data_IF_356585604916
#
_entry.id   IF_356585604916
#
_cell.length_a   1.000
_cell.length_b   1.000
_cell.length_c   1.000
_cell.angle_alpha   90.00
_cell.angle_beta   90.00
_cell.angle_gamma   90.00
#
_symmetry.space_group_name_H-M   'P 1'
#
loop_
_entity.id
_entity.type
_entity.pdbx_description
1 polymer ?
#
# COMPACT_ATOMS: atom_id res chain seq x y z
N UNK A 1 -14.71 52.53 -43.61
CA UNK A 1 -14.91 51.29 -43.72
C UNK A 1 -13.43 50.49 -43.36
N UNK A 2 -12.34 51.17 -42.67
CA UNK A 2 -11.11 50.37 -41.84
C UNK A 2 -11.44 50.22 -41.12
N UNK A 3 -12.28 51.20 -39.97
CA UNK A 3 -11.89 50.77 -39.08
C UNK A 3 -12.43 49.63 -38.03
N UNK A 4 -13.50 49.00 -38.83
CA UNK A 4 -14.38 47.60 -38.23
C UNK A 4 -13.83 46.47 -38.66
N UNK A 5 -12.67 46.64 -39.43
CA UNK A 5 -11.86 45.51 -39.83
C UNK A 5 -10.41 45.33 -38.88
N UNK A 6 -10.29 46.04 -38.19
CA UNK A 6 -9.50 45.79 -37.07
C UNK A 6 -9.79 45.24 -35.59
N UNK A 7 -11.10 45.44 -35.41
CA UNK A 7 -11.55 45.33 -34.37
C UNK A 7 -12.41 44.20 -34.24
N UNK A 8 -12.82 43.36 -35.85
CA UNK A 8 -13.19 42.08 -36.20
C UNK A 8 -11.95 41.10 -35.77
N UNK A 9 -10.41 41.45 -36.46
CA UNK A 9 -9.25 40.50 -36.09
C UNK A 9 -9.29 40.47 -34.48
N UNK A 10 -9.26 41.82 -33.57
CA UNK A 10 -9.05 41.74 -32.21
C UNK A 10 -9.71 40.70 -31.55
N UNK A 11 -11.05 39.76 -31.76
CA UNK A 11 -12.01 39.71 -30.90
C UNK A 11 -11.63 37.76 -31.59
N UNK A 12 -11.28 37.79 -32.56
CA UNK A 12 -10.64 36.29 -32.93
C UNK A 12 -9.41 35.67 -32.53
N UNK A 13 -8.47 36.31 -31.92
CA UNK A 13 -7.62 36.22 -31.10
C UNK A 13 -7.44 36.27 -29.68
N UNK A 14 -8.76 36.41 -29.15
CA UNK A 14 -9.28 35.95 -27.44
C UNK A 14 -9.39 34.69 -27.48
N UNK A 15 -10.18 34.01 -28.57
CA UNK A 15 -10.67 32.28 -28.11
C UNK A 15 -9.57 31.69 -28.67
N UNK A 16 -8.63 31.67 -28.61
CA UNK A 16 -7.17 30.37 -28.91
C UNK A 16 -6.33 30.66 -28.44
N UNK A 17 -5.99 30.91 -26.82
CA UNK A 17 -5.17 30.25 -26.16
C UNK A 17 -5.60 29.61 -24.88
N UNK A 18 -6.54 28.07 -24.64
CA UNK A 18 -6.71 27.65 -23.62
C UNK A 18 -5.20 26.80 -23.77
N UNK A 19 -4.19 27.35 -23.03
CA UNK A 19 -2.72 26.63 -23.40
C UNK A 19 -3.21 25.45 -21.71
N UNK A 20 -3.88 24.12 -22.52
CA UNK A 20 -3.67 23.29 -21.46
C UNK A 20 -2.43 23.42 -20.78
N UNK A 21 -1.69 24.39 -19.78
CA UNK A 21 -0.81 23.64 -18.76
C UNK A 21 -0.89 22.53 -17.90
N UNK A 22 -0.28 21.57 -18.43
CA UNK A 22 -0.25 20.27 -17.62
C UNK A 22 0.06 20.47 -16.41
N UNK A 23 -0.89 20.37 -15.26
CA UNK A 23 0.00 20.39 -13.83
C UNK A 23 0.48 19.81 -13.80
N UNK A 24 2.02 19.82 -13.40
CA UNK A 24 3.23 19.10 -13.17
C UNK A 24 2.77 18.15 -12.07
N UNK A 25 2.33 17.19 -11.39
CA UNK A 25 2.67 16.41 -10.24
C UNK A 25 3.76 16.44 -9.36
N UNK A 26 4.64 16.49 -10.12
CA UNK A 26 6.61 16.54 -9.10
C UNK A 26 7.44 18.02 -9.94
N UNK A 27 8.31 17.96 -9.21
CA UNK A 27 9.59 19.14 -9.92
C UNK A 27 10.58 17.85 -10.39
N UNK A 28 11.07 18.47 -11.34
CA UNK A 28 12.22 17.42 -12.46
C UNK A 28 13.48 17.08 -11.61
N UNK A 29 13.29 15.70 -11.45
CA UNK A 29 14.86 15.19 -10.77
C UNK A 29 14.44 14.73 -8.82
N UNK A 30 13.14 15.33 -8.91
CA UNK A 30 12.30 14.77 -7.36
C UNK A 30 12.61 13.05 -7.29
N UNK A 31 12.79 12.22 -6.35
CA UNK A 31 13.07 11.22 -5.74
C UNK A 31 12.05 11.14 -4.57
N UNK A 32 11.15 9.88 -4.75
CA UNK A 32 10.23 8.87 -3.76
C UNK A 32 10.46 7.91 -3.56
N UNK A 33 10.12 7.08 -2.62
CA UNK A 33 9.91 5.95 -2.85
C UNK A 33 7.85 5.71 -2.76
N UNK A 34 7.39 4.48 -3.06
CA UNK A 34 6.35 4.21 -3.24
C UNK A 34 6.26 2.71 -3.59
N UNK A 35 5.69 2.47 -1.85
CA UNK A 35 6.68 0.44 -1.71
C UNK A 35 7.87 0.68 -1.66
N UNK A 36 8.29 -0.46 -2.47
CA UNK A 36 9.69 -0.92 -2.71
C UNK A 36 9.96 -0.33 -3.76
N UNK A 37 9.39 0.41 -4.32
CA UNK A 37 9.66 1.30 -5.90
C UNK A 37 10.40 2.49 -5.91
N UNK A 38 11.16 2.80 -6.69
CA UNK A 38 11.72 4.10 -6.37
C UNK A 38 11.35 4.89 -7.63
N UNK A 39 10.91 6.22 -7.22
CA UNK A 39 10.44 6.94 -8.59
C UNK A 39 11.00 8.12 -8.46
N UNK A 40 11.24 8.58 -9.91
CA UNK A 40 11.84 9.72 -10.26
C UNK A 40 10.92 10.43 -11.00
N UNK A 41 10.94 11.76 -10.44
CA UNK A 41 10.23 13.09 -11.42
C UNK A 41 10.67 13.24 -12.61
N UNK A 42 10.06 13.25 -14.26
CA UNK A 42 10.66 13.50 -15.48
C UNK A 42 10.42 14.56 -15.34
N UNK A 43 10.89 15.17 -16.50
CA UNK A 43 10.89 16.69 -16.60
C UNK A 43 9.69 17.31 -17.34
N UNK A 44 8.62 15.98 -17.81
CA UNK A 44 6.74 16.09 -18.27
C UNK A 44 6.18 16.53 -17.46
N UNK A 45 6.69 16.28 -15.89
CA UNK A 45 6.31 16.89 -14.20
C UNK A 45 5.28 15.76 -13.76
N UNK A 46 5.73 14.00 -14.09
CA UNK A 46 4.92 13.34 -13.73
C UNK A 46 6.00 11.79 -13.20
N UNK A 47 5.67 11.07 -12.00
CA UNK A 47 6.40 10.26 -11.85
C UNK A 47 6.84 9.19 -12.86
N UNK A 48 8.08 8.81 -12.96
CA UNK A 48 8.42 7.56 -13.29
C UNK A 48 9.12 6.68 -12.18
N UNK A 49 8.38 5.73 -12.20
CA UNK A 49 8.43 4.63 -10.80
C UNK A 49 8.90 3.13 -11.52
N UNK A 50 10.02 2.49 -10.80
CA UNK A 50 10.45 0.92 -11.31
C UNK A 50 9.49 0.38 -10.46
N UNK A 51 9.10 -1.01 -11.77
CA UNK A 51 8.00 -1.69 -11.57
C UNK A 51 8.96 -3.34 -10.33
N UNK A 52 8.90 -3.19 -9.59
CA UNK A 52 9.72 -4.34 -8.80
C UNK A 52 7.95 -5.11 -8.32
N UNK A 53 7.85 -6.39 -7.85
CA UNK A 53 7.23 -6.81 -6.83
C UNK A 53 7.32 -6.48 -5.76
N UNK A 54 6.75 -6.02 -5.10
CA UNK A 54 6.45 -5.00 -3.44
C UNK A 54 5.65 -6.73 -3.11
N UNK A 55 6.73 -7.48 -2.14
CA UNK A 55 5.66 -8.42 -1.68
C UNK A 55 5.67 -7.67 0.06
N UNK A 56 4.23 -7.55 0.66
CA UNK A 56 4.08 -7.54 1.53
C UNK A 56 4.87 -7.82 2.75
N UNK A 57 5.02 -6.97 3.72
CA UNK A 57 6.16 -8.10 4.82
C UNK A 57 5.08 -8.50 5.44
N UNK A 58 4.81 -9.69 5.40
CA UNK A 58 4.28 -10.85 6.05
C UNK A 58 4.21 -10.00 7.29
N UNK A 59 3.11 -9.41 7.65
CA UNK A 59 2.41 -9.47 9.56
C UNK A 59 2.86 -10.82 10.03
N UNK A 60 3.75 -10.47 10.81
CA UNK A 60 3.94 -11.65 12.17
C UNK A 60 3.29 -11.49 12.95
N UNK A 61 1.71 -12.85 12.36
CA UNK A 61 0.59 -13.18 13.31
C UNK A 61 1.48 -13.65 15.17
N UNK A 62 2.84 -13.62 15.00
CA UNK A 62 3.59 -13.28 16.76
C UNK A 62 4.76 -13.41 16.66
N UNK A 63 5.32 -12.93 17.46
CA UNK A 63 6.74 -12.46 17.05
C UNK A 63 7.48 -13.66 17.33
N UNK A 64 8.96 -14.19 16.89
CA UNK A 64 9.90 -15.30 16.56
C UNK A 64 10.00 -15.76 17.95
N UNK A 65 9.80 -17.01 18.07
CA UNK A 65 10.37 -17.55 19.26
C UNK A 65 9.52 -17.59 20.35
N UNK A 66 8.16 -16.79 20.79
CA UNK A 66 6.91 -16.33 21.07
C UNK A 66 6.42 -17.73 21.44
N UNK A 67 5.75 -18.02 22.55
CA UNK A 67 5.18 -19.51 23.14
C UNK A 67 3.76 -19.10 23.51
N UNK A 68 2.79 -20.13 22.97
CA UNK A 68 0.96 -19.90 23.68
C UNK A 68 0.54 -21.27 24.00
N UNK A 69 -0.32 -21.44 24.04
CA UNK A 69 -0.84 -22.56 24.38
C UNK A 69 -2.83 -22.50 23.28
N UNK A 70 -2.97 -23.49 23.43
CA UNK A 70 -4.52 -23.93 22.92
C UNK A 70 -4.99 -25.09 23.12
N UNK A 71 -6.53 -25.84 23.05
CA UNK A 71 -6.99 -26.40 23.78
C UNK A 71 -6.67 -26.52 25.40
N UNK A 72 -7.18 -25.25 25.97
CA UNK A 72 -7.40 -25.51 27.05
C UNK A 72 -5.91 -25.46 27.78
N UNK A 73 -4.67 -25.18 27.03
CA UNK A 73 -3.51 -25.36 27.66
C UNK A 73 -2.79 -26.79 27.60
N UNK A 74 -3.44 -27.78 26.97
CA UNK A 74 -3.19 -28.88 26.16
C UNK A 74 -2.46 -28.90 24.86
N UNK A 75 -2.34 -27.94 23.84
CA UNK A 75 -1.46 -28.54 22.77
C UNK A 75 -0.73 -26.67 23.21
N UNK A 76 0.25 -26.99 22.96
CA UNK A 76 1.77 -25.91 22.89
C UNK A 76 2.16 -25.28 21.87
N UNK A 77 2.20 -24.41 21.20
CA UNK A 77 2.39 -23.61 20.23
C UNK A 77 3.88 -22.40 20.14
N UNK A 78 4.47 -23.00 19.41
CA UNK A 78 5.94 -21.73 19.43
C UNK A 78 6.05 -21.19 17.85
N UNK A 79 5.89 -19.96 17.86
CA UNK A 79 6.22 -19.01 16.66
C UNK A 79 7.25 -19.14 15.91
N UNK A 80 7.37 -19.88 14.77
CA UNK A 80 8.39 -20.12 13.91
C UNK A 80 7.88 -19.34 12.11
N UNK A 81 8.96 -18.93 11.96
CA UNK A 81 8.61 -17.76 10.64
C UNK A 81 7.18 -17.04 10.71
N UNK A 82 7.02 -16.55 11.68
CA UNK A 82 5.83 -15.53 11.82
C UNK A 82 4.63 -16.72 11.92
N UNK A 83 4.15 -17.77 11.92
CA UNK A 83 2.94 -18.87 12.36
C UNK A 83 3.13 -19.39 13.35
N UNK A 84 2.23 -20.02 13.78
CA UNK A 84 2.43 -20.97 15.22
C UNK A 84 2.08 -22.16 14.41
N UNK A 85 3.25 -22.85 15.19
CA UNK A 85 3.89 -24.40 14.89
C UNK A 85 3.45 -24.53 16.74
N UNK A 86 2.01 -25.65 16.65
CA UNK A 86 1.25 -26.61 17.47
C UNK A 86 1.53 -27.78 17.76
N UNK A 87 1.83 -28.36 19.08
CA UNK A 87 1.74 -29.78 19.24
C UNK A 87 0.34 -30.17 18.57
N UNK A 88 0.01 -31.36 18.06
CA UNK A 88 -1.15 -32.29 18.44
C UNK A 88 -1.61 -33.22 18.87
N UNK A 89 -1.89 -33.01 20.39
CA UNK A 89 -2.19 -34.02 21.65
C UNK A 89 -3.68 -33.97 21.43
N UNK A 90 -3.95 -35.08 21.61
CA UNK A 90 -5.77 -35.02 22.08
C UNK A 90 -5.81 -34.70 23.25
N UNK A 91 -6.89 -33.56 23.26
CA UNK A 91 -7.31 -32.79 24.80
C UNK A 91 -8.60 -33.45 24.84
N UNK A 92 -8.43 -34.12 25.86
CA UNK A 92 -9.67 -34.25 26.82
C UNK A 92 -10.11 -33.30 27.52
N UNK A 93 -11.26 -32.72 27.23
CA UNK A 93 -12.29 -31.71 27.97
C UNK A 93 -13.13 -32.09 28.35
N UNK A 94 -12.23 -32.11 29.93
CA UNK A 94 -13.04 -32.71 31.46
C UNK A 94 -13.68 -31.70 31.89
N UNK A 95 -15.07 -31.38 31.27
CA UNK A 95 -16.33 -30.86 31.53
C UNK A 95 -16.67 -31.56 32.13
N UNK A 96 -16.40 -32.37 32.94
CA UNK A 96 -17.06 -34.26 33.36
C UNK A 96 -16.67 -33.82 35.37
N UNK A 97 -17.73 -32.63 35.55
CA UNK A 97 -17.80 -32.79 36.84
C UNK A 97 -18.65 -33.97 37.25
N UNK A 98 -18.72 -35.33 37.08
CA UNK A 98 -19.93 -35.83 37.88
C UNK A 98 -18.63 -36.78 38.01
N UNK A 99 -18.64 -37.45 39.62
CA UNK A 99 -18.00 -39.07 39.85
C UNK A 99 -17.00 -38.99 40.77
N UNK A 100 -17.70 -38.57 42.21
CA UNK A 100 -17.11 -38.84 43.88
C UNK A 100 -18.05 -37.76 44.37
N UNK A 101 -19.09 -37.89 45.30
CA UNK A 101 -19.60 -38.33 46.43
C UNK A 101 -21.03 -38.84 46.42
#
# INVERSE_FOLDING_TARGET
>A
MFRYFVFGLLLLTVLTAVESAAVAECSPNEVKQEDCNTCICVEAGFWSCTKMLCLEKRETKCDEGSITSFDNGCNTCRCYNGAWACTLKFCLNNNGTNGNN
#
